data_IF_297831685769
#
_entry.id   IF_297831685769
#
_cell.length_a   1.000
_cell.length_b   1.000
_cell.length_c   1.000
_cell.angle_alpha   90.00
_cell.angle_beta   90.00
_cell.angle_gamma   90.00
#
_symmetry.space_group_name_H-M   'P 1'
#
loop_
_entity.id
_entity.type
_entity.pdbx_description
1 polymer ?
#
# COMPACT_ATOMS: atom_id res chain seq x y z
N UNK A 1 -9.05 17.03 -17.22
CA UNK A 1 -7.19 16.05 -17.39
C UNK A 1 -6.31 16.70 -16.73
N UNK A 2 -5.98 17.76 -16.91
CA UNK A 2 -4.23 18.33 -16.72
C UNK A 2 -4.44 18.22 -14.88
N UNK A 3 -5.36 18.90 -14.39
CA UNK A 3 -5.75 18.84 -13.38
C UNK A 3 -5.79 17.49 -12.53
N UNK A 4 -6.67 16.58 -13.15
CA UNK A 4 -6.68 15.38 -12.32
C UNK A 4 -4.73 14.52 -12.62
N UNK A 5 -4.33 15.14 -13.26
CA UNK A 5 -2.94 14.03 -13.78
C UNK A 5 -1.83 14.90 -12.59
N UNK A 6 -1.70 16.29 -12.34
CA UNK A 6 -1.06 16.89 -10.96
C UNK A 6 -1.71 16.57 -9.96
N UNK A 7 -3.20 15.98 -9.76
CA UNK A 7 -3.63 15.81 -8.44
C UNK A 7 -2.74 14.44 -7.94
N UNK A 8 -3.42 13.35 -9.17
CA UNK A 8 -2.04 12.17 -9.16
C UNK A 8 -0.83 12.04 -8.52
N UNK A 9 -0.11 12.90 -9.32
CA UNK A 9 1.07 13.17 -9.18
C UNK A 9 1.48 13.72 -7.72
N UNK A 10 0.92 14.69 -7.72
CA UNK A 10 0.97 14.80 -5.96
C UNK A 10 0.74 13.88 -5.24
N UNK A 11 -0.64 13.25 -5.00
CA UNK A 11 -0.45 12.52 -4.43
C UNK A 11 0.20 11.02 -4.23
N UNK A 12 0.63 10.57 -5.30
CA UNK A 12 2.18 9.50 -6.03
C UNK A 12 3.13 10.25 -4.69
N UNK A 13 3.66 11.57 -5.23
CA UNK A 13 4.88 12.00 -4.86
C UNK A 13 4.22 12.11 -3.31
N UNK A 14 3.37 12.32 -2.63
CA UNK A 14 3.00 12.85 -0.86
C UNK A 14 3.73 11.04 -0.35
N UNK A 15 2.94 10.05 -1.04
CA UNK A 15 3.32 8.52 -0.41
C UNK A 15 4.22 8.06 -0.94
N UNK A 16 5.22 8.14 -2.25
CA UNK A 16 6.53 7.40 -2.12
C UNK A 16 7.29 8.52 -1.26
N UNK A 17 7.49 10.03 -1.16
CA UNK A 17 7.91 10.83 0.17
C UNK A 17 8.35 10.32 1.33
N UNK A 18 6.77 9.83 1.83
CA UNK A 18 7.10 8.94 3.44
C UNK A 18 7.58 8.06 2.84
N UNK A 19 7.45 7.11 2.26
CA UNK A 19 8.15 5.79 2.22
C UNK A 19 9.34 6.06 2.07
N UNK A 20 10.33 6.60 1.19
CA UNK A 20 11.51 6.74 1.15
C UNK A 20 12.31 7.51 2.55
N UNK A 21 11.64 8.52 2.98
CA UNK A 21 11.97 9.20 4.37
C UNK A 21 11.93 8.37 5.76
N UNK A 22 10.88 7.13 5.36
CA UNK A 22 11.10 5.87 6.19
C UNK A 22 11.93 5.90 6.45
N UNK A 23 12.99 4.99 5.63
CA UNK A 23 13.95 4.22 4.86
C UNK A 23 15.06 5.31 5.68
N UNK A 24 15.35 6.72 5.45
CA UNK A 24 16.22 7.13 5.76
C UNK A 24 16.01 7.90 7.23
N UNK A 25 14.85 8.10 7.91
CA UNK A 25 15.16 8.58 8.99
C UNK A 25 15.76 7.13 10.09
N UNK A 26 15.36 6.09 9.41
CA UNK A 26 15.51 4.80 10.54
C UNK A 26 17.43 4.73 10.00
N UNK A 27 17.40 4.65 8.78
CA UNK A 27 19.04 4.68 8.77
C UNK A 27 20.02 5.47 9.38
N UNK A 28 19.69 6.89 9.09
CA UNK A 28 20.34 7.63 10.10
C UNK A 28 20.66 7.82 11.44
N UNK A 29 19.00 7.21 12.06
CA UNK A 29 19.32 7.00 13.67
C UNK A 29 19.93 5.92 14.02
N UNK A 30 19.73 4.65 12.85
CA UNK A 30 21.47 3.74 13.31
C UNK A 30 22.34 3.79 12.78
N UNK A 31 23.01 4.58 12.85
CA UNK A 31 23.89 5.42 12.30
C UNK A 31 24.74 4.58 10.64
N UNK A 32 23.13 4.05 9.90
CA UNK A 32 23.91 3.76 8.63
C UNK A 32 23.97 5.16 7.53
N UNK A 33 25.01 5.21 6.84
CA UNK A 33 25.59 6.42 5.83
C UNK A 33 23.83 5.92 4.86
N UNK A 34 23.67 7.02 4.05
CA UNK A 34 22.52 6.95 3.70
C UNK A 34 23.55 7.72 2.32
N UNK A 35 24.16 7.64 1.37
CA UNK A 35 24.68 7.82 -0.12
C UNK A 35 23.59 9.13 -0.90
N UNK A 36 22.65 8.50 -1.04
CA UNK A 36 22.04 9.26 -2.04
C UNK A 36 19.95 9.39 -1.25
N UNK A 37 19.65 10.54 -1.23
CA UNK A 37 17.92 10.74 -0.80
C UNK A 37 17.54 11.15 -2.53
N UNK A 38 16.89 10.49 -3.23
CA UNK A 38 16.23 10.90 -4.48
C UNK A 38 14.64 10.96 -4.40
N UNK A 39 14.29 11.73 -5.12
CA UNK A 39 12.53 11.90 -5.62
C UNK A 39 12.15 11.87 -6.92
N UNK A 40 11.70 10.84 -7.09
CA UNK A 40 11.51 10.17 -8.56
C UNK A 40 12.58 8.87 -9.10
N UNK A 41 12.56 9.42 -10.39
CA UNK A 41 13.47 7.91 -11.13
C UNK A 41 14.06 8.62 -12.13
N UNK A 42 15.36 7.97 -12.62
CA UNK A 42 15.69 8.50 -14.24
C UNK A 42 16.87 9.23 -14.15
N UNK A 43 17.45 10.19 -15.00
CA UNK A 43 18.59 11.36 -14.84
C UNK A 43 17.91 12.04 -13.64
N UNK A 44 19.20 12.70 -13.02
CA UNK A 44 19.34 13.49 -12.31
C UNK A 44 18.80 14.91 -13.21
N UNK A 45 17.78 16.10 -12.20
CA UNK A 45 17.50 17.46 -13.02
C UNK A 45 18.46 18.18 -12.02
N UNK A 46 18.29 17.88 -10.99
CA UNK A 46 18.71 18.66 -9.57
C UNK A 46 18.67 17.89 -8.77
N UNK A 47 20.15 18.90 -7.62
CA UNK A 47 20.12 18.31 -6.31
C UNK A 47 21.75 18.91 -5.39
N UNK A 48 21.26 18.41 -4.35
CA UNK A 48 22.59 19.39 -3.22
C UNK A 48 23.08 18.18 -2.39
N UNK A 49 24.09 17.97 -2.32
CA UNK A 49 24.77 17.65 -1.17
C UNK A 49 24.91 18.28 0.24
N UNK A 50 24.31 17.70 1.26
CA UNK A 50 24.80 18.09 2.96
C UNK A 50 25.25 16.81 3.29
N UNK A 51 26.07 17.11 4.35
CA UNK A 51 27.16 15.74 4.85
C UNK A 51 27.37 15.41 3.60
N UNK A 52 27.14 13.62 4.33
CA UNK A 52 27.06 12.38 3.51
C UNK A 52 26.19 12.11 2.28
N UNK A 53 25.34 13.16 2.44
CA UNK A 53 23.82 12.43 1.85
C UNK A 53 23.90 13.61 0.46
N UNK A 54 23.56 12.81 -0.45
CA UNK A 54 23.46 13.68 -2.26
C UNK A 54 21.68 13.71 -2.03
N UNK A 55 20.98 14.86 -1.96
CA UNK A 55 19.34 15.14 -2.14
C UNK A 55 19.17 15.29 -3.89
N UNK A 56 18.29 14.56 -4.04
CA UNK A 56 18.12 14.49 -5.44
C UNK A 56 16.80 14.48 -6.25
N UNK A 57 16.77 15.47 -7.23
CA UNK A 57 15.29 15.08 -7.74
C UNK A 57 15.46 14.78 -9.25
N UNK A 58 14.93 13.95 -9.74
CA UNK A 58 14.93 13.30 -11.13
C UNK A 58 13.93 13.35 -11.69
N UNK A 59 14.43 13.03 -12.72
CA UNK A 59 13.35 13.37 -14.05
C UNK A 59 11.61 13.03 -13.87
N UNK A 60 11.34 11.60 -13.81
CA UNK A 60 10.12 10.97 -13.50
C UNK A 60 9.82 11.22 -12.08
N UNK A 61 8.49 12.02 -11.81
CA UNK A 61 8.15 11.93 -10.53
C UNK A 61 7.47 10.64 -9.85
N UNK A 62 7.69 9.61 -10.60
CA UNK A 62 7.30 8.49 -10.36
C UNK A 62 7.98 7.40 -9.52
N UNK A 63 8.24 7.00 -7.91
CA UNK A 63 9.22 6.61 -6.93
C UNK A 63 9.80 7.52 -6.70
N UNK A 64 10.87 6.88 -5.65
CA UNK A 64 11.61 7.72 -4.78
C UNK A 64 13.30 6.32 -4.43
N UNK A 65 14.48 6.90 -4.14
CA UNK A 65 15.24 5.82 -3.80
C UNK A 65 15.92 6.37 -2.46
N UNK A 66 16.21 5.36 -1.77
CA UNK A 66 17.45 5.78 -0.65
C UNK A 66 18.55 4.94 -0.87
N UNK A 67 19.69 5.30 -1.30
CA UNK A 67 20.51 4.29 -1.62
C UNK A 67 21.93 3.99 0.29
N UNK A 68 21.94 3.27 0.58
CA UNK A 68 22.53 2.89 1.56
C UNK A 68 23.90 2.66 1.09
N UNK A 69 24.63 3.13 1.81
CA UNK A 69 26.51 3.41 1.56
C UNK A 69 26.72 1.29 1.51
N UNK A 70 26.96 0.56 0.61
CA UNK A 70 27.04 -0.47 0.31
C UNK A 70 26.31 -1.39 0.25
N UNK A 71 25.18 -0.97 0.20
CA UNK A 71 23.84 -1.63 -0.37
C UNK A 71 24.05 -2.16 -1.62
N UNK A 72 24.74 -2.19 -2.90
CA UNK A 72 24.80 -2.39 -4.08
C UNK A 72 25.76 -2.99 -4.07
N UNK A 73 26.43 -4.31 -3.81
CA UNK A 73 27.54 -4.79 -4.08
C UNK A 73 28.29 -4.48 -5.08
N UNK A 74 28.15 -3.81 -5.68
CA UNK A 74 28.59 -2.88 -6.82
C UNK A 74 29.89 -2.12 -6.31
N UNK A 75 29.73 -1.22 -4.84
CA UNK A 75 31.06 -0.22 -4.95
C UNK A 75 31.99 -1.45 -4.12
N UNK A 76 31.50 -2.56 -3.48
CA UNK A 76 32.50 -3.57 -2.95
C UNK A 76 33.53 -4.31 -4.11
N UNK A 77 32.47 -4.33 -5.32
CA UNK A 77 33.46 -4.97 -6.48
C UNK A 77 34.65 -3.54 -6.73
N UNK A 78 33.96 -2.67 -7.21
CA UNK A 78 35.03 -1.20 -7.43
C UNK A 78 36.07 -1.24 -6.73
N UNK A 79 35.78 -1.44 -5.28
CA UNK A 79 37.15 -1.32 -4.05
C UNK A 79 37.78 -2.21 -4.47
N UNK A 80 37.87 -3.44 -4.48
CA UNK A 80 38.33 -4.70 -5.07
C UNK A 80 38.84 -4.71 -6.08
N UNK A 81 38.19 -4.15 -7.08
CA UNK A 81 39.15 -3.91 -8.48
C UNK A 81 40.12 -2.67 -8.63
N UNK A 82 39.83 -1.77 -7.46
CA UNK A 82 40.64 -1.12 -7.29
C UNK A 82 41.89 -1.01 -6.54
N UNK A 83 41.58 -1.65 -5.58
CA UNK A 83 42.67 -2.47 -4.71
C UNK A 83 43.81 -3.56 -5.35
N UNK A 84 43.26 -4.51 -6.40
CA UNK A 84 43.64 -5.04 -7.46
C UNK A 84 44.60 -4.30 -8.64
N UNK A 85 44.22 -3.32 -8.85
CA UNK A 85 45.57 -2.48 -9.41
C UNK A 85 46.43 -1.92 -9.27
N UNK A 86 46.83 -2.38 -7.66
CA UNK A 86 48.25 -1.32 -7.11
C UNK A 86 49.42 -2.72 -7.15
N UNK A 87 49.92 -2.38 -7.92
CA UNK A 87 51.53 -3.44 -8.10
C UNK A 87 52.05 -4.05 -7.06
N UNK A 88 51.54 -5.38 -6.80
CA UNK A 88 52.22 -6.00 -6.16
C UNK A 88 53.66 -5.42 -5.60
N UNK A 89 54.07 -5.25 -4.84
CA UNK A 89 55.63 -5.10 -4.20
C UNK A 89 56.23 -6.45 -4.05
N UNK A 90 57.41 -7.37 -5.30
CA UNK A 90 57.74 -8.75 -4.61
C UNK A 90 58.67 -8.66 -3.94
N UNK A 91 58.29 -7.93 -2.63
CA UNK A 91 59.47 -8.54 -1.38
C UNK A 91 58.32 -9.27 -0.51
N UNK A 92 58.50 -10.99 -0.27
CA UNK A 92 57.93 -11.48 0.38
C UNK A 92 58.99 -11.51 1.79
N UNK A 93 57.83 -10.44 2.86
CA UNK A 93 58.13 -11.28 4.04
C UNK A 93 56.86 -9.92 4.72
N UNK A 94 55.81 -10.40 4.67
CA UNK A 94 54.95 -9.70 5.61
C UNK A 94 54.14 -10.44 6.41
N UNK A 95 54.50 -10.57 7.58
CA UNK A 95 54.31 -10.47 8.82
C UNK A 95 52.42 -10.18 9.24
N UNK A 96 51.55 -11.66 9.32
CA UNK A 96 50.43 -11.34 9.61
C UNK A 96 49.79 -10.06 10.86
N UNK A 97 50.45 -8.87 10.49
CA UNK A 97 49.73 -7.72 11.39
C UNK A 97 48.32 -8.19 11.96
N UNK A 98 47.46 -8.62 12.76
CA UNK A 98 46.42 -8.12 13.37
C UNK A 98 46.11 -7.21 13.03
N UNK A 99 46.09 -6.49 11.87
CA UNK A 99 45.12 -5.09 12.10
C UNK A 99 43.69 -5.52 12.77
N UNK A 100 43.23 -4.43 13.52
CA UNK A 100 41.67 -4.63 14.10
C UNK A 100 41.28 -4.04 12.75
N UNK A 101 40.97 -4.55 11.66
CA UNK A 101 39.75 -4.58 10.40
C UNK A 101 38.67 -3.32 11.55
N UNK A 102 38.61 -2.05 11.59
CA UNK A 102 37.75 -1.23 12.08
C UNK A 102 36.79 -1.33 11.37
N UNK A 103 35.59 -2.60 11.42
CA UNK A 103 34.47 -2.69 10.72
C UNK A 103 33.49 -1.12 10.43
N UNK A 104 33.34 -0.63 9.75
CA UNK A 104 33.13 0.57 9.31
C UNK A 104 31.50 0.44 9.38
N UNK A 105 30.48 0.34 10.45
CA UNK A 105 29.76 0.11 10.44
C UNK A 105 28.35 0.87 10.19
N UNK A 106 28.95 1.93 9.49
CA UNK A 106 28.39 2.64 8.46
C UNK A 106 27.96 2.13 7.36
N UNK A 107 28.39 1.45 6.90
CA UNK A 107 27.98 0.87 5.78
C UNK A 107 26.99 -0.43 5.71
N UNK A 108 25.57 -0.57 5.18
CA UNK A 108 24.71 -1.16 5.16
C UNK A 108 24.98 -2.63 6.45
N UNK A 109 25.55 -3.38 4.62
CA UNK A 109 26.15 -4.55 5.09
C UNK A 109 26.74 -4.84 6.32
N UNK A 110 27.74 -4.09 6.77
CA UNK A 110 27.99 -3.87 8.46
C UNK A 110 27.14 -3.93 9.76
N UNK A 111 26.23 -3.11 9.53
CA UNK A 111 25.36 -2.51 10.33
C UNK A 111 24.69 -3.98 10.92
N UNK A 112 24.37 -3.63 12.37
CA UNK A 112 23.48 -4.85 13.30
C UNK A 112 22.73 -5.49 12.34
N UNK A 113 21.99 -6.85 12.26
CA UNK A 113 21.15 -7.48 11.53
C UNK A 113 19.67 -6.49 11.69
N UNK A 114 19.68 -6.44 12.89
CA UNK A 114 18.18 -5.62 13.64
C UNK A 114 17.91 -4.36 12.90
N UNK A 115 19.27 -3.63 13.23
CA UNK A 115 19.08 -2.45 12.40
C UNK A 115 19.09 -2.40 10.93
N UNK A 116 19.03 -3.46 10.31
CA UNK A 116 18.76 -3.40 8.80
C UNK A 116 17.43 -3.61 8.38
N UNK A 117 17.15 -4.88 9.32
CA UNK A 117 15.81 -4.63 9.48
C UNK A 117 14.57 -3.73 9.68
N UNK A 118 14.78 -3.03 11.19
CA UNK A 118 14.33 -1.59 11.07
C UNK A 118 14.63 -0.77 9.69
N UNK A 119 15.67 -0.53 9.34
CA UNK A 119 15.60 0.61 8.29
C UNK A 119 15.30 0.00 7.05
N UNK A 120 14.81 -1.22 6.43
CA UNK A 120 14.00 -1.78 5.74
C UNK A 120 12.67 -1.75 5.88
N UNK A 121 12.20 -2.39 7.00
CA UNK A 121 10.14 -2.09 7.61
C UNK A 121 10.30 -0.28 7.60
N UNK A 122 11.03 0.44 7.96
CA UNK A 122 10.44 1.27 8.37
C UNK A 122 9.42 2.49 6.96
N UNK A 123 10.29 1.91 5.55
CA UNK A 123 9.61 2.50 4.41
C UNK A 123 7.93 1.83 4.64
N UNK A 124 7.60 0.83 4.82
CA UNK A 124 5.91 0.48 4.68
C UNK A 124 5.63 0.70 6.03
N UNK A 125 6.56 1.08 7.24
CA UNK A 125 5.95 1.90 8.28
C UNK A 125 5.71 2.82 8.19
N UNK A 126 6.14 3.91 7.67
CA UNK A 126 5.84 5.30 7.21
C UNK A 126 4.36 5.41 6.18
N UNK A 127 4.40 4.58 5.09
CA UNK A 127 3.25 4.61 4.81
C UNK A 127 1.79 4.18 5.57
N UNK A 128 2.00 3.26 6.91
CA UNK A 128 1.03 3.23 7.59
C UNK A 128 0.67 4.98 8.75
N UNK A 129 1.95 4.90 9.14
CA UNK A 129 1.72 6.61 9.66
C UNK A 129 1.15 7.79 9.14
N UNK A 130 1.32 7.44 7.55
CA UNK A 130 1.20 8.62 6.80
C UNK A 130 -0.63 8.65 6.84
N UNK A 131 -1.26 7.04 6.48
CA UNK A 131 -1.74 6.60 6.46
C UNK A 131 -3.13 6.90 7.47
N UNK A 132 -2.50 7.00 8.46
CA UNK A 132 -3.33 7.16 10.14
C UNK A 132 -3.31 8.32 10.39
N UNK A 133 -2.73 9.58 9.52
CA UNK A 133 -2.68 10.75 9.50
C UNK A 133 -3.86 11.47 8.61
N UNK A 134 -3.80 10.47 7.56
CA UNK A 134 -5.10 10.80 6.58
C UNK A 134 -5.90 10.44 6.81
N UNK A 135 -5.94 9.15 7.69
CA UNK A 135 -7.79 8.83 8.39
C UNK A 135 -8.03 9.79 9.84
N UNK A 136 -7.01 10.25 10.46
CA UNK A 136 -7.62 11.14 11.54
C UNK A 136 -8.34 12.88 10.72
N UNK A 137 -7.66 13.00 9.14
CA UNK A 137 -8.30 13.81 8.44
C UNK A 137 -9.47 13.88 8.14
N UNK A 138 -9.44 12.57 7.21
CA UNK A 138 -11.15 12.03 6.70
C UNK A 138 -11.96 11.75 8.14
N UNK A 139 -11.67 11.00 8.76
CA UNK A 139 -12.30 10.66 10.76
C UNK A 139 -12.95 12.08 10.85
N UNK A 140 -12.23 13.02 10.88
CA UNK A 140 -12.49 14.75 11.60
C UNK A 140 -13.55 15.15 11.12
N UNK A 141 -13.66 15.18 9.25
CA UNK A 141 -14.57 15.55 8.04
C UNK A 141 -15.77 15.20 7.86
N UNK A 142 -15.97 13.67 7.76
CA UNK A 142 -16.59 12.78 7.69
C UNK A 142 -17.24 11.58 8.85
N UNK A 143 -16.61 12.18 9.96
CA UNK A 143 -17.12 10.87 11.00
C UNK A 143 -16.93 9.56 10.84
N UNK A 144 -17.45 8.69 11.16
CA UNK A 144 -17.49 7.13 10.77
C UNK A 144 -18.78 6.30 10.67
N UNK A 145 -19.01 5.71 9.65
CA UNK A 145 -20.25 4.67 9.18
C UNK A 145 -20.21 3.71 10.00
N UNK A 146 -21.01 3.79 10.95
CA UNK A 146 -21.38 2.86 11.90
C UNK A 146 -22.04 1.71 11.66
N UNK A 147 -21.75 0.32 11.60
CA UNK A 147 -22.79 -0.81 10.82
C UNK A 147 -23.60 -0.96 11.84
N UNK A 148 -24.64 0.08 11.90
CA UNK A 148 -26.24 0.33 12.22
C UNK A 148 -26.80 0.13 11.45
N UNK A 149 -28.13 -0.62 11.27
CA UNK A 149 -28.79 -0.68 10.11
C UNK A 149 -29.73 0.39 9.72
N UNK A 150 -30.49 0.85 9.01
CA UNK A 150 -30.87 1.79 8.53
C UNK A 150 -32.18 1.21 8.03
N UNK A 151 -32.47 0.17 7.49
CA UNK A 151 -33.62 -0.66 7.04
C UNK A 151 -33.11 -2.07 6.79
N UNK A 152 -34.20 -2.50 6.88
CA UNK A 152 -34.30 -4.04 5.90
C UNK A 152 -35.18 -4.07 4.58
N UNK A 153 -35.01 -4.85 3.54
CA UNK A 153 -35.41 -4.81 2.93
C UNK A 153 -36.22 -6.13 2.64
N UNK A 154 -37.36 -6.32 2.28
CA UNK A 154 -38.45 -7.60 2.13
C UNK A 154 -38.45 -8.84 1.46
N UNK A 155 -38.33 -9.74 1.55
CA UNK A 155 -38.14 -11.02 1.24
C UNK A 155 -36.70 -11.21 1.10
N UNK A 156 -36.02 -10.24 1.81
CA UNK A 156 -34.16 -10.51 2.08
C UNK A 156 -34.09 -11.62 2.87
N UNK A 157 -32.67 -12.05 3.06
CA UNK A 157 -32.01 -12.76 3.81
C UNK A 157 -32.17 -12.42 5.25
N UNK A 158 -32.01 -11.28 5.64
CA UNK A 158 -31.71 -10.55 6.58
C UNK A 158 -33.40 -10.59 7.66
N UNK A 159 -34.62 -10.09 6.79
CA UNK A 159 -35.55 -10.02 6.98
C UNK A 159 -36.32 -11.71 7.50
N UNK A 160 -36.00 -12.32 6.94
CA UNK A 160 -36.29 -14.12 7.22
C UNK A 160 -35.83 -14.46 8.44
N UNK A 161 -34.45 -13.81 8.91
CA UNK A 161 -33.47 -14.18 10.15
C UNK A 161 -34.12 -12.76 11.16
N UNK A 162 -35.29 -12.36 11.46
CA UNK A 162 -35.90 -11.41 11.99
C UNK A 162 -34.93 -10.03 12.36
N UNK A 163 -33.65 -9.55 11.43
CA UNK A 163 -33.14 -8.83 11.44
C UNK A 163 -34.16 -7.44 11.37
N UNK A 164 -34.13 -6.33 12.09
CA UNK A 164 -34.67 -5.09 11.81
C UNK A 164 -33.40 -3.53 12.06
N UNK A 165 -34.16 -2.44 11.41
CA UNK A 165 -33.56 -1.11 11.52
C UNK A 165 -33.17 -0.64 13.17
N UNK A 166 -32.12 -0.27 13.55
CA UNK A 166 -30.88 -0.05 14.41
C UNK A 166 -30.33 -1.50 15.24
N UNK A 167 -30.48 -2.65 14.38
CA UNK A 167 -30.20 -3.47 14.87
C UNK A 167 -28.11 -3.05 14.61
N UNK A 168 -27.28 -2.91 15.44
CA UNK A 168 -25.73 -3.11 15.20
C UNK A 168 -24.96 -4.05 15.18
N UNK A 169 -24.44 -4.65 13.72
CA UNK A 169 -23.83 -5.24 13.52
C UNK A 169 -22.84 -5.64 14.20
N UNK A 170 -21.99 -6.50 14.99
CA UNK A 170 -20.92 -6.75 15.90
C UNK A 170 -19.51 -7.80 14.47
N UNK A 171 -20.18 -8.12 14.16
CA UNK A 171 -19.86 -9.60 13.37
C UNK A 171 -20.35 -9.80 12.34
N UNK A 172 -20.00 -10.11 11.27
CA UNK A 172 -19.94 -10.21 9.67
C UNK A 172 -19.07 -11.19 8.75
N UNK A 173 -18.99 -12.49 9.53
CA UNK A 173 -18.37 -13.58 9.26
C UNK A 173 -17.04 -13.08 9.99
N UNK A 174 -16.26 -12.14 10.32
CA UNK A 174 -15.04 -11.26 10.94
C UNK A 174 -15.85 -10.30 12.03
N UNK A 175 -15.02 -9.68 12.80
CA UNK A 175 -15.17 -8.51 13.77
C UNK A 175 -15.49 -7.27 12.75
N UNK A 176 -16.44 -6.48 13.02
CA UNK A 176 -16.46 -5.07 11.79
C UNK A 176 -16.74 -3.95 12.67
N UNK A 177 -16.14 -2.61 12.38
CA UNK A 177 -16.36 -1.72 12.90
C UNK A 177 -16.71 -0.47 12.54
N UNK A 178 -16.90 -0.58 10.82
CA UNK A 178 -17.71 0.40 10.16
C UNK A 178 -18.56 -0.43 8.74
N UNK A 179 -19.70 0.14 8.66
CA UNK A 179 -20.48 -0.32 7.69
C UNK A 179 -20.33 -0.63 6.57
N UNK A 180 -19.30 0.00 5.71
CA UNK A 180 -18.17 -0.06 4.55
C UNK A 180 -17.66 -1.55 4.71
N UNK A 181 -17.20 -2.56 5.77
CA UNK A 181 -16.52 -3.63 6.09
C UNK A 181 -17.91 -4.90 5.46
N UNK A 182 -19.05 -4.51 5.82
CA UNK A 182 -19.91 -5.53 5.01
C UNK A 182 -20.22 -5.85 3.56
N UNK A 183 -19.98 -4.61 3.27
CA UNK A 183 -20.15 -4.07 1.53
C UNK A 183 -18.80 -5.06 0.49
N UNK A 184 -17.62 -5.08 1.40
CA UNK A 184 -16.58 -5.46 1.53
C UNK A 184 -16.57 -7.25 1.40
N UNK A 185 -17.08 -7.59 2.38
CA UNK A 185 -17.08 -9.14 2.56
C UNK A 185 -18.54 -9.50 1.66
N UNK A 186 -19.13 -9.10 1.26
CA UNK A 186 -20.47 -9.48 0.33
C UNK A 186 -19.35 -9.09 -1.01
N UNK A 187 -18.95 -8.30 -1.74
CA UNK A 187 -18.10 -8.00 -2.62
C UNK A 187 -16.88 -9.37 -2.82
N UNK A 188 -16.59 -10.02 -2.12
CA UNK A 188 -15.59 -11.08 -2.31
C UNK A 188 -17.03 -12.10 -1.96
N UNK A 189 -17.91 -12.09 -1.55
CA UNK A 189 -18.80 -13.66 -1.61
C UNK A 189 -19.35 -13.82 -2.75
N UNK A 190 -18.77 -14.10 -4.03
CA UNK A 190 -19.39 -14.68 -4.89
C UNK A 190 -19.76 -15.75 -5.50
N UNK A 191 -19.97 -16.69 -4.80
CA UNK A 191 -20.92 -17.77 -4.44
C UNK A 191 -22.00 -18.03 -3.55
N UNK A 192 -22.46 -16.49 -2.85
CA UNK A 192 -23.59 -16.70 -2.47
C UNK A 192 -23.62 -17.69 -0.66
N UNK A 193 -21.79 -18.12 -0.42
CA UNK A 193 -21.40 -18.83 0.88
C UNK A 193 -22.72 -18.24 2.02
N UNK A 194 -23.18 -18.94 3.10
CA UNK A 194 -23.92 -18.28 4.46
C UNK A 194 -22.87 -17.85 4.82
N UNK A 195 -23.28 -16.46 5.70
CA UNK A 195 -22.41 -15.35 6.54
C UNK A 195 -23.13 -15.56 8.20
N UNK A 196 -22.02 -15.94 8.59
CA UNK A 196 -22.23 -15.63 10.18
C UNK A 196 -22.33 -14.19 10.79
N UNK A 197 -23.65 -13.66 11.54
CA UNK A 197 -24.03 -12.33 12.00
C UNK A 197 -23.92 -12.56 13.25
N UNK A 198 -23.21 -11.56 13.87
CA UNK A 198 -23.46 -11.07 15.07
C UNK A 198 -23.92 -9.54 15.63
N UNK A 199 -24.95 -9.77 16.15
CA UNK A 199 -25.32 -7.99 16.17
C UNK A 199 -26.19 -7.96 17.34
N UNK A 200 -26.07 -6.40 17.97
CA UNK A 200 -26.63 -6.61 19.22
C UNK A 200 -28.27 -5.98 18.88
N UNK A 201 -28.89 -5.73 19.52
CA UNK A 201 -30.54 -4.87 19.54
C UNK A 201 -30.86 -4.90 21.06
N UNK A 202 -31.11 -3.54 21.64
CA UNK A 202 -31.18 -3.22 23.34
C UNK A 202 -30.41 -3.37 24.44
N UNK A 203 -29.17 -4.06 23.66
CA UNK A 203 -27.87 -3.84 24.43
C UNK A 203 -27.65 -5.68 24.92
N UNK A 204 -28.44 -6.35 23.78
CA UNK A 204 -28.65 -8.08 23.73
C UNK A 204 -27.70 -8.18 22.77
N UNK A 205 -26.93 -9.38 22.69
CA UNK A 205 -26.60 -9.53 21.69
C UNK A 205 -27.08 -11.26 20.77
N UNK A 206 -27.08 -11.11 19.99
CA UNK A 206 -27.98 -12.22 19.09
C UNK A 206 -27.08 -12.53 17.59
N UNK A 207 -26.87 -14.14 17.51
CA UNK A 207 -26.51 -15.09 16.55
C UNK A 207 -27.89 -15.34 15.36
N UNK A 208 -27.26 -15.33 14.10
CA UNK A 208 -27.65 -15.54 13.22
C UNK A 208 -27.08 -16.16 12.12
N UNK A 209 -27.25 -16.82 10.79
CA UNK A 209 -26.83 -16.85 9.59
C UNK A 209 -27.54 -16.40 8.42
N UNK A 210 -26.75 -15.79 7.86
CA UNK A 210 -27.80 -15.10 6.28
C UNK A 210 -27.07 -16.22 5.45
N UNK A 211 -28.20 -16.39 4.50
CA UNK A 211 -27.47 -17.27 3.30
C UNK A 211 -28.10 -16.12 2.10
N UNK A 212 -27.05 -15.38 1.36
CA UNK A 212 -26.90 -14.57 0.53
C UNK A 212 -28.12 -14.84 -0.67
N UNK A 213 -28.87 -14.07 -0.94
CA UNK A 213 -29.72 -14.39 -2.28
C UNK A 213 -29.17 -13.39 -3.47
N UNK A 214 -29.43 -14.12 -4.48
CA UNK A 214 -28.48 -13.32 -5.84
C UNK A 214 -29.89 -12.44 -5.96
N UNK A 215 -29.08 -11.38 -6.58
CA UNK A 215 -30.22 -10.22 -7.18
C UNK A 215 -29.44 -9.99 -8.70
N UNK A 216 -30.56 -10.17 -9.75
CA UNK A 216 -30.41 -10.28 -11.19
C UNK A 216 -29.90 -9.06 -11.56
N UNK A 217 -30.41 -7.93 -11.43
CA UNK A 217 -30.92 -6.48 -11.54
C UNK A 217 -29.02 -5.54 -10.86
N UNK A 218 -28.65 -6.18 -9.81
CA UNK A 218 -27.30 -6.01 -9.11
C UNK A 218 -25.96 -6.81 -9.52
N UNK A 219 -26.14 -8.32 -10.00
CA UNK A 219 -25.61 -9.23 -10.86
C UNK A 219 -23.99 -9.60 -9.38
N UNK A 220 -25.33 -9.54 -8.14
CA UNK A 220 -24.05 -9.86 -7.42
C UNK A 220 -25.41 -10.46 -6.30
N UNK A 221 -24.86 -11.03 -5.06
CA UNK A 221 -25.08 -11.75 -3.90
C UNK A 221 -25.75 -10.56 -2.82
N UNK A 222 -26.45 -10.48 -2.54
CA UNK A 222 -27.38 -9.51 -1.19
C UNK A 222 -27.92 -10.66 -0.20
N UNK A 223 -27.50 -9.72 1.27
CA UNK A 223 -28.17 -9.66 2.11
C UNK A 223 -29.37 -9.31 2.70
N UNK A 224 -29.72 -8.23 1.90
CA UNK A 224 -30.52 -7.14 1.93
C UNK A 224 -30.97 -6.48 3.54
N UNK A 225 -29.53 -5.88 3.66
CA UNK A 225 -28.96 -4.36 4.30
C UNK A 225 -29.46 -3.21 3.45
N UNK A 226 -30.08 -2.52 3.76
CA UNK A 226 -29.91 -0.91 3.08
C UNK A 226 -29.81 0.27 4.20
N UNK A 227 -29.39 1.40 3.45
CA UNK A 227 -29.17 2.53 4.37
C UNK A 227 -28.58 2.09 5.67
N UNK A 228 -27.21 1.95 5.95
CA UNK A 228 -26.69 2.62 7.37
C UNK A 228 -27.29 3.72 7.99
N UNK A 229 -27.65 3.38 9.26
CA UNK A 229 -28.66 5.22 9.36
C UNK A 229 -27.67 6.29 9.96
N UNK A 230 -26.69 5.90 10.59
CA UNK A 230 -25.79 7.11 11.74
C UNK A 230 -24.47 6.86 10.98
N UNK A 231 -24.09 8.42 10.43
CA UNK A 231 -22.45 8.98 10.72
C UNK A 231 -22.47 9.24 12.03
N UNK A 232 -21.67 8.82 12.85
CA UNK A 232 -21.34 9.08 14.23
C UNK A 232 -20.09 10.06 14.08
N UNK A 233 -20.59 11.29 14.48
CA UNK A 233 -19.41 12.43 14.81
C UNK A 233 -18.11 11.80 15.70
N UNK A 234 -17.07 12.71 14.77
CA UNK A 234 -15.13 12.12 15.40
C UNK A 234 -14.97 13.33 15.97
N UNK A 235 -15.44 13.38 17.41
CA UNK A 235 -15.00 14.47 18.19
C UNK A 235 -13.72 13.76 19.51
N UNK A 236 -12.94 14.74 19.95
CA UNK A 236 -11.99 14.24 21.05
C UNK A 236 -11.84 12.68 21.08
N UNK A 237 -11.49 12.06 22.18
CA UNK A 237 -11.17 10.32 21.95
C UNK A 237 -11.56 9.46 20.63
N UNK A 238 -12.96 9.74 20.14
CA UNK A 238 -13.84 9.05 18.99
C UNK A 238 -12.94 9.40 17.96
N UNK A 239 -12.26 10.20 17.51
CA UNK A 239 -11.60 10.54 16.39
C UNK A 239 -10.42 9.74 15.94
N UNK A 240 -9.58 9.33 17.31
CA UNK A 240 -8.45 8.72 17.25
C UNK A 240 -9.06 6.99 16.73
N UNK A 241 -10.25 6.36 17.30
CA UNK A 241 -10.81 5.49 17.65
C UNK A 241 -11.26 5.12 16.38
N UNK A 242 -11.93 6.27 15.71
CA UNK A 242 -12.45 6.28 14.14
C UNK A 242 -11.49 6.05 13.14
N UNK A 243 -10.51 6.93 12.93
CA UNK A 243 -9.38 6.78 12.75
C UNK A 243 -8.95 5.70 12.47
N UNK A 244 -8.55 5.19 13.78
CA UNK A 244 -8.34 3.29 13.48
C UNK A 244 -8.73 2.12 12.86
N UNK A 245 -10.13 2.88 13.12
CA UNK A 245 -11.45 1.92 11.96
C UNK A 245 -11.06 2.20 10.55
N UNK A 246 -10.82 3.61 10.08
CA UNK A 246 -10.29 3.06 8.80
C UNK A 246 -8.98 3.04 8.15
N UNK A 247 -8.21 3.05 8.92
CA UNK A 247 -7.00 2.75 8.90
C UNK A 247 -6.74 1.12 8.65
N UNK A 248 -7.34 0.44 9.65
CA UNK A 248 -7.75 -1.01 9.87
C UNK A 248 -8.50 -1.76 9.04
N UNK A 249 -9.94 -1.23 8.40
CA UNK A 249 -10.56 -1.08 7.25
C UNK A 249 -9.53 -0.98 5.78
N UNK A 250 -8.51 -0.25 5.37
CA UNK A 250 -8.17 -0.43 4.61
C UNK A 250 -7.07 -1.32 4.26
N UNK A 251 -6.32 -1.61 5.21
CA UNK A 251 -5.31 -3.00 5.69
C UNK A 251 -6.21 -3.77 5.28
N UNK A 252 -7.35 -4.16 5.78
CA UNK A 252 -8.24 -5.43 5.60
C UNK A 252 -7.92 -5.31 4.22
N UNK A 253 -8.93 -4.62 3.47
CA UNK A 253 -9.13 -4.27 2.10
C UNK A 253 -7.63 -5.13 1.56
N UNK A 254 -6.71 -3.72 1.40
CA UNK A 254 -5.56 -4.37 0.81
C UNK A 254 -5.28 -5.79 0.99
N UNK A 255 -5.09 -6.50 2.31
CA UNK A 255 -4.98 -7.91 2.31
C UNK A 255 -5.89 -8.67 1.59
N UNK A 256 -6.78 -8.28 1.50
CA UNK A 256 -8.06 -9.24 0.76
C UNK A 256 -7.71 -9.08 -0.32
N UNK A 257 -7.44 -7.96 -1.23
CA UNK A 257 -7.23 -7.76 -2.59
C UNK A 257 -6.15 -8.80 -3.05
N UNK A 258 -5.37 -8.75 -2.04
CA UNK A 258 -3.83 -9.08 -2.44
C UNK A 258 -4.07 -11.09 -1.95
N UNK A 259 -5.11 -11.71 -1.57
CA UNK A 259 -5.49 -12.94 -1.27
C UNK A 259 -6.05 -13.08 -2.76
N UNK A 260 -7.21 -12.42 -2.77
CA UNK A 260 -8.17 -12.19 -3.62
C UNK A 260 -7.10 -12.42 -5.33
N UNK A 261 -6.27 -11.97 -5.74
CA UNK A 261 -5.01 -11.59 -6.43
C UNK A 261 -4.96 -13.29 -6.70
N UNK A 262 -4.30 -13.41 -5.67
CA UNK A 262 -3.20 -14.91 -5.52
C UNK A 262 -4.27 -16.32 -5.70
N UNK A 263 -5.60 -15.96 -5.08
CA UNK A 263 -6.62 -17.12 -5.25
C UNK A 263 -6.87 -16.86 -6.77
N UNK A 264 -6.56 -16.16 -7.83
CA UNK A 264 -6.93 -15.82 -9.03
C UNK A 264 -8.46 -15.54 -9.38
N UNK A 265 -9.59 -14.94 -8.52
CA UNK A 265 -10.17 -14.62 -8.13
C UNK A 265 -10.76 -13.14 -8.42
N UNK A 266 -9.80 -12.47 -9.05
CA UNK A 266 -9.59 -10.97 -9.73
C UNK A 266 -9.85 -11.04 -11.39
N UNK A 267 -10.47 -10.47 -11.99
CA UNK A 267 -10.24 -10.07 -13.35
C UNK A 267 -9.05 -9.67 -13.91
N UNK A 268 -8.78 -9.85 -15.10
CA UNK A 268 -7.69 -8.37 -15.59
C UNK A 268 -7.91 -6.79 -15.41
N UNK A 269 -9.73 -7.02 -15.38
CA UNK A 269 -10.08 -5.24 -15.07
C UNK A 269 -10.46 -5.28 -13.99
N UNK A 270 -10.22 -6.10 -12.55
CA UNK A 270 -10.17 -5.45 -12.08
C UNK A 270 -8.58 -5.42 -11.15
N UNK A 271 -7.64 -5.05 -11.65
CA UNK A 271 -6.10 -4.22 -11.57
C UNK A 271 -5.85 -3.23 -12.37
N UNK A 272 -6.03 -2.11 -11.76
CA UNK A 272 -5.52 -1.17 -12.32
C UNK A 272 -3.87 -0.72 -12.22
N UNK A 273 -3.08 -0.19 -13.06
CA UNK A 273 -2.26 0.40 -13.65
C UNK A 273 -2.37 1.98 -13.57
N UNK A 274 -1.02 2.67 -13.54
CA UNK A 274 -0.86 4.05 -13.60
C UNK A 274 -2.06 4.65 -14.40
N UNK A 275 -2.62 4.33 -15.50
CA UNK A 275 -3.71 4.67 -16.30
C UNK A 275 -4.92 4.79 -15.52
N UNK A 276 -5.17 3.31 -15.61
CA UNK A 276 -6.27 3.11 -14.68
C UNK A 276 -6.40 3.89 -13.07
N UNK A 277 -5.23 4.19 -12.83
CA UNK A 277 -5.25 4.86 -11.17
C UNK A 277 -5.79 6.71 -11.72
N UNK A 278 -5.08 6.76 -12.62
CA UNK A 278 -5.48 8.25 -13.17
C UNK A 278 -7.09 8.30 -13.41
N UNK A 279 -7.31 7.35 -14.12
CA UNK A 279 -9.16 7.21 -14.13
C UNK A 279 -9.95 7.15 -12.85
N UNK A 280 -9.12 6.69 -11.53
CA UNK A 280 -9.78 6.12 -10.30
C UNK A 280 -9.92 7.78 -9.42
N UNK A 281 -8.96 8.93 -9.61
CA UNK A 281 -8.52 10.02 -9.39
C UNK A 281 -9.32 10.73 -9.91
N UNK A 282 -9.89 10.73 -11.90
CA UNK A 282 -10.99 11.48 -12.03
C UNK A 282 -12.15 11.41 -11.59
N UNK A 283 -12.71 9.84 -11.69
CA UNK A 283 -13.75 9.96 -11.05
C UNK A 283 -14.42 10.23 -9.60
N UNK A 284 -13.15 10.39 -8.60
CA UNK A 284 -13.99 10.54 -7.17
C UNK A 284 -13.66 11.75 -7.33
N UNK A 285 -12.90 12.66 -8.40
CA UNK A 285 -12.89 14.12 -8.27
C UNK A 285 -14.02 14.48 -8.99
N UNK A 286 -14.26 14.30 -10.09
CA UNK A 286 -15.67 14.82 -10.57
C UNK A 286 -16.93 14.15 -9.51
N UNK A 287 -17.02 12.78 -9.11
CA UNK A 287 -18.45 12.44 -7.98
C UNK A 287 -18.25 13.55 -6.75
N UNK A 288 -17.50 14.09 -6.33
CA UNK A 288 -17.05 14.97 -5.16
C UNK A 288 -17.07 16.47 -5.67
N UNK A 289 -17.14 17.01 -7.10
CA UNK A 289 -17.09 18.32 -7.67
C UNK A 289 -18.35 18.84 -7.26
N UNK A 290 -19.53 18.31 -7.19
CA UNK A 290 -20.73 18.60 -6.68
C UNK A 290 -21.34 19.03 -5.33
N UNK A 291 -20.38 18.81 -4.78
CA UNK A 291 -20.55 18.56 -2.75
C UNK A 291 -19.10 20.50 -2.53
N UNK A 292 -18.97 20.69 -3.62
CA UNK A 292 -17.50 21.78 -3.11
C UNK A 292 -16.35 21.51 -2.84
N UNK A 293 -15.14 22.55 -3.21
CA UNK A 293 -13.37 21.86 -3.61
C UNK A 293 -13.72 21.26 -1.97
N UNK A 294 -14.26 21.56 -0.88
CA UNK A 294 -13.65 20.91 0.09
C UNK A 294 -14.07 19.25 0.37
N UNK A 295 -14.84 18.65 0.26
CA UNK A 295 -15.13 17.35 -0.37
C UNK A 295 -14.74 16.85 -1.48
N UNK A 296 -13.98 17.34 -2.60
CA UNK A 296 -12.81 17.24 -3.20
C UNK A 296 -12.05 16.45 -2.75
N UNK A 297 -11.02 17.60 -1.63
CA UNK A 297 -9.98 17.68 -0.99
C UNK A 297 -10.06 16.66 0.10
N UNK A 298 -11.13 16.31 0.54
CA UNK A 298 -11.27 14.86 1.57
C UNK A 298 -11.98 13.93 0.72
N UNK A 299 -12.07 13.79 -0.16
CA UNK A 299 -12.24 12.31 -1.07
C UNK A 299 -10.51 12.11 -1.61
N UNK A 300 -9.88 13.10 -1.94
CA UNK A 300 -8.44 12.94 -2.54
C UNK A 300 -7.81 12.49 -1.53
N UNK A 301 -7.89 13.11 -0.12
CA UNK A 301 -7.56 12.34 1.40
C UNK A 301 -7.52 11.23 1.32
N UNK A 302 -8.94 10.56 1.43
CA UNK A 302 -9.48 9.32 1.63
C UNK A 302 -8.79 8.42 0.53
N UNK A 303 -8.49 8.86 -0.83
CA UNK A 303 -7.96 8.24 -1.78
C UNK A 303 -6.40 8.14 -2.04
N UNK A 304 -5.76 8.99 -0.61
CA UNK A 304 -4.24 8.81 -0.46
C UNK A 304 -4.22 7.58 0.67
N UNK A 305 -4.85 7.78 1.42
CA UNK A 305 -4.93 6.67 3.07
C UNK A 305 -4.77 5.68 1.96
N UNK A 306 -5.93 4.85 1.11
CA UNK A 306 -6.05 3.59 0.52
C UNK A 306 -4.97 3.59 -0.06
N UNK A 307 -4.30 4.56 -1.01
CA UNK A 307 -2.99 4.18 -1.73
C UNK A 307 -2.20 3.85 -0.95
N UNK A 308 -1.89 4.96 0.20
CA UNK A 308 -0.56 4.36 0.72
C UNK A 308 -0.34 3.47 1.68
N UNK A 309 -1.52 2.75 2.40
CA UNK A 309 -2.10 2.01 2.83
C UNK A 309 -1.67 0.29 2.29
N UNK A 310 -2.32 0.50 0.72
CA UNK A 310 -1.87 -0.55 0.11
C UNK A 310 0.06 -0.66 -0.97
N UNK A 311 0.42 0.77 -0.91
CA UNK A 311 1.93 0.70 -1.16
C UNK A 311 2.60 0.04 0.12
N UNK A 312 2.15 0.47 1.41
CA UNK A 312 2.74 -0.19 2.56
C UNK A 312 2.45 -1.88 2.27
N UNK A 313 1.27 -2.68 2.42
CA UNK A 313 0.87 -3.79 2.28
C UNK A 313 1.83 -4.27 1.42
N UNK A 314 1.75 -4.12 -0.27
CA UNK A 314 2.25 -4.52 -1.06
C UNK A 314 4.16 -4.44 -1.12
N UNK A 315 4.67 -3.59 -0.49
CA UNK A 315 5.67 -3.36 -0.16
C UNK A 315 6.41 -4.55 0.85
N UNK A 316 5.36 -4.93 1.87
CA UNK A 316 5.74 -6.02 3.09
C UNK A 316 5.93 -7.38 2.71
N UNK A 317 4.61 -7.49 1.01
CA UNK A 317 4.84 -8.97 0.49
C UNK A 317 6.52 -9.67 0.17
N UNK A 318 6.42 -10.90 0.41
CA UNK A 318 7.87 -11.81 0.50
C UNK A 318 8.32 -11.79 -1.00
N UNK A 319 8.06 -10.84 -1.75
CA UNK A 319 8.20 -10.33 -3.33
C UNK A 319 9.90 -9.95 -3.61
N UNK A 320 10.68 -10.57 -4.30
CA UNK A 320 11.87 -9.96 -4.61
C UNK A 320 11.79 -8.78 -5.57
N UNK A 321 12.80 -7.85 -5.31
CA UNK A 321 12.30 -6.21 -5.53
C UNK A 321 11.74 -5.04 -4.71
N UNK A 322 10.98 -5.82 -3.46
CA UNK A 322 9.83 -5.08 -2.76
C UNK A 322 11.39 -4.98 -1.40
N UNK A 323 10.90 -4.32 -0.44
CA UNK A 323 10.92 -4.67 1.03
C UNK A 323 10.87 -5.59 1.88
N UNK A 324 9.92 -6.05 1.71
CA UNK A 324 9.74 -7.72 1.97
C UNK A 324 10.17 -8.63 1.72
N UNK A 325 10.52 -8.67 0.23
CA UNK A 325 11.55 -9.69 -0.10
C UNK A 325 12.83 -9.47 0.53
N UNK A 326 13.86 -8.32 1.11
CA UNK A 326 14.65 -8.07 1.60
C UNK A 326 14.53 -8.48 2.96
N UNK A 327 13.60 -8.16 3.67
CA UNK A 327 12.93 -8.39 4.51
C UNK A 327 13.21 -10.08 5.37
N UNK A 328 12.64 -11.17 4.43
CA UNK A 328 12.78 -12.58 3.89
C UNK A 328 14.36 -12.44 4.22
N UNK A 329 15.21 -12.09 3.53
CA UNK A 329 16.66 -12.28 3.18
C UNK A 329 17.38 -11.74 4.58
N UNK A 330 17.02 -10.75 5.33
CA UNK A 330 17.38 -10.62 6.54
C UNK A 330 17.02 -11.48 8.00
N UNK A 331 15.76 -12.05 7.74
CA UNK A 331 15.30 -12.66 8.58
C UNK A 331 16.20 -14.05 8.72
N UNK A 332 16.24 -14.85 7.07
CA UNK A 332 17.05 -15.47 6.97
C UNK A 332 18.90 -15.89 7.46
N UNK A 333 19.05 -14.39 7.59
CA UNK A 333 20.00 -14.19 8.24
C UNK A 333 20.08 -14.36 9.69
N UNK A 334 18.99 -13.63 10.40
CA UNK A 334 19.05 -14.16 11.91
C UNK A 334 19.10 -15.97 12.44
N UNK A 335 18.15 -15.99 11.43
CA UNK A 335 18.29 -17.87 11.33
C UNK A 335 19.18 -18.51 11.21
N UNK A 336 20.05 -18.16 10.46
CA UNK A 336 21.46 -18.68 9.73
C UNK A 336 22.47 -18.42 10.73
N UNK A 337 22.87 -17.44 11.44
CA UNK A 337 23.73 -16.65 12.07
C UNK A 337 24.95 -16.29 10.98
N UNK A 338 24.57 -15.98 9.60
CA UNK A 338 25.55 -15.50 8.44
C UNK A 338 24.32 -15.15 7.53
N UNK A 339 25.23 -13.63 7.14
CA UNK A 339 24.73 -13.03 6.30
C UNK A 339 24.69 -14.36 4.52
N UNK A 340 23.67 -14.04 3.78
CA UNK A 340 23.45 -14.07 2.11
C UNK A 340 24.92 -13.94 1.35
N UNK A 341 25.21 -14.13 0.72
CA UNK A 341 25.99 -13.21 0.05
C UNK A 341 25.46 -12.25 -0.78
N UNK A 342 25.95 -11.19 -1.13
CA UNK A 342 25.26 -9.94 -1.88
C UNK A 342 24.87 -10.25 -2.99
N UNK A 343 25.57 -10.62 -3.98
CA UNK A 343 25.89 -11.41 -5.60
C UNK A 343 24.44 -12.11 -5.39
N UNK A 344 24.29 -13.06 -4.39
CA UNK A 344 22.92 -13.56 -4.86
C UNK A 344 21.94 -13.10 -4.50
N UNK A 345 21.57 -12.79 -3.28
CA UNK A 345 20.21 -11.60 -3.34
C UNK A 345 20.17 -10.51 -4.37
N UNK A 346 21.68 -9.50 -4.91
CA UNK A 346 20.97 -8.78 -5.91
C UNK A 346 21.12 -9.79 -7.31
N UNK A 347 21.14 -10.96 -7.68
CA UNK A 347 20.83 -11.44 -8.65
C UNK A 347 19.06 -11.87 -8.73
N UNK A 348 18.61 -12.54 -7.46
CA UNK A 348 17.05 -12.39 -7.25
C UNK A 348 16.51 -11.37 -7.44
N UNK A 349 16.81 -10.23 -6.28
CA UNK A 349 16.13 -9.00 -6.79
C UNK A 349 16.03 -8.34 -7.72
N UNK A 350 17.20 -8.64 -8.70
CA UNK A 350 17.26 -8.39 -9.91
C UNK A 350 16.20 -8.90 -11.10
N UNK A 351 16.03 -10.39 -11.04
CA UNK A 351 15.24 -11.40 -11.53
C UNK A 351 13.82 -10.66 -11.56
N UNK A 352 13.14 -10.28 -9.52
CA UNK A 352 11.84 -9.92 -9.66
C UNK A 352 11.36 -8.41 -10.32
N UNK A 353 12.50 -7.43 -10.31
CA UNK A 353 12.25 -6.01 -10.99
C UNK A 353 11.63 -6.24 -12.14
N UNK A 354 12.84 -7.36 -13.17
CA UNK A 354 12.67 -7.37 -14.58
C UNK A 354 10.97 -8.28 -14.71
N UNK A 355 10.73 -9.43 -13.45
CA UNK A 355 9.39 -9.59 -13.68
C UNK A 355 8.10 -8.30 -13.22
N UNK A 356 8.39 -7.34 -12.30
CA UNK A 356 7.58 -6.55 -11.86
C UNK A 356 7.38 -5.46 -12.97
N UNK A 357 8.58 -5.37 -14.04
CA UNK A 357 8.47 -4.52 -15.13
C UNK A 357 7.29 -4.64 -16.10
N UNK A 358 7.96 -6.16 -16.27
CA UNK A 358 7.30 -7.36 -17.58
C UNK A 358 5.40 -7.21 -17.07
N UNK A 359 4.94 -6.90 -15.82
CA UNK A 359 3.82 -7.47 -14.79
C UNK A 359 3.47 -5.59 -14.95
N UNK A 360 4.38 -4.74 -15.31
CA UNK A 360 3.79 -3.43 -15.52
C UNK A 360 3.47 -2.95 -17.03
N UNK A 361 4.47 -3.39 -17.54
CA UNK A 361 4.00 -3.50 -19.01
C UNK A 361 2.84 -3.92 -19.47
N UNK A 362 2.21 -5.04 -19.04
CA UNK A 362 1.23 -5.60 -19.03
C UNK A 362 0.12 -5.15 -18.81
N UNK A 363 -0.11 -4.85 -17.38
CA UNK A 363 -1.09 -3.98 -17.54
C UNK A 363 -1.36 -2.82 -18.03
N UNK A 364 -0.48 -2.00 -18.18
CA UNK A 364 -0.58 -0.83 -18.55
C UNK A 364 -1.08 -0.90 -20.34
N UNK A 365 -0.78 -1.58 -20.96
CA UNK A 365 -1.22 -2.65 -22.40
C UNK A 365 -2.55 -2.85 -21.90
N UNK A 366 -3.19 -3.51 -21.16
CA UNK A 366 -4.64 -4.03 -20.72
C UNK A 366 -5.51 -2.60 -20.33
N UNK A 367 -4.57 -1.51 -19.50
CA UNK A 367 -5.64 -0.42 -19.19
C UNK A 367 -5.77 0.86 -20.47
N UNK A 368 -4.35 0.56 -21.47
CA UNK A 368 -4.83 1.28 -22.27
C UNK A 368 -6.16 0.58 -23.79
N UNK A 369 -6.32 -0.58 -23.76
CA UNK A 369 -7.46 -0.89 -24.44
C UNK A 369 -8.40 -0.67 -23.93
N UNK A 370 -8.36 -0.96 -22.54
CA UNK A 370 -9.88 -0.69 -21.49
C UNK A 370 -10.71 0.74 -21.89
N UNK A 371 -9.50 1.63 -22.41
CA UNK A 371 -9.54 2.99 -22.57
C UNK A 371 -10.32 3.28 -23.82
N UNK A 372 -9.42 2.53 -24.75
CA UNK A 372 -10.08 2.33 -26.30
C UNK A 372 -11.93 1.75 -26.14
N UNK A 373 -11.63 0.63 -25.82
CA UNK A 373 -13.10 0.08 -25.59
C UNK A 373 -14.39 1.20 -24.71
N UNK A 374 -14.18 1.93 -24.19
CA UNK A 374 -14.81 3.44 -23.24
C UNK A 374 -15.16 4.43 -24.20
N UNK A 375 -14.15 4.59 -25.01
CA UNK A 375 -14.36 5.98 -25.84
C UNK A 375 -15.27 5.43 -26.88
N UNK A 376 -15.28 3.75 -27.55
CA UNK A 376 -15.56 3.68 -28.53
C UNK A 376 -17.38 3.45 -28.33
N UNK A 377 -17.76 2.93 -27.30
CA UNK A 377 -19.25 2.29 -26.35
C UNK A 377 -19.96 4.10 -26.13
N UNK A 378 -18.96 5.23 -26.14
CA UNK A 378 -20.15 6.55 -25.32
C UNK A 378 -20.33 7.28 -26.64
N UNK A 379 -19.93 7.15 -27.96
CA UNK A 379 -20.75 7.59 -28.90
C UNK A 379 -22.20 7.51 -29.14
N UNK A 380 -22.81 6.20 -28.75
CA UNK A 380 -23.84 6.31 -29.01
C UNK A 380 -24.70 6.70 -28.12
N UNK A 381 -24.68 6.92 -27.06
CA UNK A 381 -25.41 7.91 -26.10
C UNK A 381 -26.11 9.09 -26.06
N UNK A 382 -25.30 10.02 -27.16
CA UNK A 382 -25.29 11.12 -26.76
C UNK A 382 -26.63 11.40 -28.43
N UNK A 383 -27.20 10.66 -28.86
CA UNK A 383 -28.10 10.87 -29.56
C UNK A 383 -29.27 10.08 -29.37
N UNK A 384 -29.83 10.12 -28.22
CA UNK A 384 -31.71 10.10 -28.35
C UNK A 384 -31.90 11.48 -27.22
N UNK A 385 -32.73 12.37 -27.99
CA UNK A 385 -33.37 13.15 -27.06
C UNK A 385 -34.53 13.03 -26.78
#
# INVERSE_FOLDING_TARGET
>A
MIGTIIIFLLIFFVIVMGHEFGHFLIAKVNGIRVNEFAIGMGPKIAGFKKGETEYALRAFPLGGACIFEGEDGLEAAKEEASAAGTPADKTGRGALQNVPVDVDRGNFQNAPVWSRIATVFAGPLFNFLLAFIFAIMVAGYAGADLPVLGSVVEGSAAEAAGMQAGDKILRFNSKINLAREISLEMALNKTGEPVKVVYERDGQEYETTLTPIYNEEAGKYLVGFQNYASYDEAKGTKLFRYAWYQLRFCIKNSVLSVKSLVEGKLSKNDVAGPVGMAQIVDQVKTAAEPGGPMLVFMNMVNLAMLLSVSLGVMNLLPLPALDGGRLVFLFLEVLRGKPIPPEKEGIIHFAGFVALMVLMVFVMFNDIQRLSLIHISEPTRRVVI
#
